data_IF_840207063883
#
_entry.id   IF_840207063883
#
_cell.length_a   1.000
_cell.length_b   1.000
_cell.length_c   1.000
_cell.angle_alpha   90.00
_cell.angle_beta   90.00
_cell.angle_gamma   90.00
#
_symmetry.space_group_name_H-M   'P 1'
#
loop_
_entity.id
_entity.type
_entity.pdbx_description
1 polymer ?
#
# COMPACT_ATOMS: atom_id res chain seq x y z
N UNK A 1 11.89 24.19 -98.56
CA UNK A 1 11.74 22.64 -99.34
C UNK A 1 10.96 21.65 -98.17
N UNK A 2 9.99 21.23 -99.33
CA UNK A 2 8.96 20.34 -98.66
C UNK A 2 9.54 18.72 -98.99
N UNK A 3 8.61 17.87 -97.64
CA UNK A 3 8.52 16.98 -97.67
C UNK A 3 9.19 15.89 -96.68
N UNK A 4 9.18 14.57 -96.11
CA UNK A 4 7.81 13.75 -96.57
C UNK A 4 7.45 13.01 -95.13
N UNK A 5 6.55 12.51 -95.34
CA UNK A 5 6.20 11.62 -94.07
C UNK A 5 6.82 10.45 -93.72
N UNK A 6 7.18 9.87 -92.15
CA UNK A 6 7.79 8.45 -92.25
C UNK A 6 6.84 8.31 -91.00
N UNK A 7 6.12 7.23 -91.02
CA UNK A 7 4.75 6.20 -89.64
C UNK A 7 5.77 5.35 -88.88
N UNK A 8 5.79 6.00 -87.73
CA UNK A 8 6.59 4.92 -86.89
C UNK A 8 5.06 4.49 -85.45
N UNK A 9 4.53 3.31 -85.56
CA UNK A 9 3.65 2.48 -84.22
C UNK A 9 4.76 2.21 -83.42
N UNK A 10 4.93 2.99 -81.66
CA UNK A 10 5.59 2.49 -81.14
C UNK A 10 3.97 2.14 -79.75
N UNK A 11 3.87 0.80 -80.08
CA UNK A 11 3.01 -0.34 -79.24
C UNK A 11 3.28 -0.34 -77.64
N UNK A 12 2.84 0.75 -76.76
CA UNK A 12 3.21 0.40 -75.09
C UNK A 12 2.27 -0.56 -75.04
N UNK A 13 3.37 -2.26 -74.97
CA UNK A 13 2.92 -3.15 -73.80
C UNK A 13 3.83 -3.19 -72.68
N UNK A 14 2.87 -2.61 -72.05
CA UNK A 14 3.61 -2.56 -70.54
C UNK A 14 3.32 -3.99 -70.21
N UNK A 15 4.66 -4.90 -69.79
CA UNK A 15 4.87 -5.71 -69.24
C UNK A 15 5.01 -5.65 -67.61
N UNK A 16 3.89 -5.77 -66.69
CA UNK A 16 4.44 -5.73 -65.80
C UNK A 16 4.70 -6.93 -65.26
N UNK A 17 6.28 -6.84 -64.92
CA UNK A 17 7.07 -7.93 -63.72
C UNK A 17 6.02 -8.76 -62.97
N UNK A 18 6.54 -9.42 -62.98
CA UNK A 18 5.67 -10.47 -61.38
C UNK A 18 5.91 -9.81 -60.24
N UNK A 19 7.35 -9.20 -60.02
CA UNK A 19 7.77 -9.13 -58.85
C UNK A 19 6.88 -7.16 -58.49
N UNK A 20 6.42 -6.88 -59.68
CA UNK A 20 5.56 -5.26 -59.18
C UNK A 20 3.80 -6.14 -58.91
N UNK A 21 3.11 -7.20 -59.75
CA UNK A 21 1.75 -7.47 -59.70
C UNK A 21 2.12 -8.08 -58.35
N UNK A 22 3.19 -8.91 -57.73
CA UNK A 22 2.87 -9.67 -56.46
C UNK A 22 3.42 -8.32 -55.25
N UNK A 23 3.50 -6.99 -55.79
CA UNK A 23 4.01 -5.76 -54.93
C UNK A 23 2.17 -5.25 -54.97
N UNK A 24 1.48 -5.13 -55.76
CA UNK A 24 0.18 -4.40 -56.09
C UNK A 24 -0.76 -5.26 -55.39
N UNK A 25 -0.57 -6.49 -55.62
CA UNK A 25 -1.68 -7.66 -54.60
C UNK A 25 -1.28 -7.65 -53.06
N UNK A 26 0.06 -7.25 -52.92
CA UNK A 26 0.48 -7.15 -51.18
C UNK A 26 -0.37 -6.02 -50.69
N UNK A 27 -0.07 -5.01 -51.25
CA UNK A 27 -0.54 -3.63 -51.09
C UNK A 27 -2.45 -3.63 -50.73
N UNK A 28 -2.76 -4.15 -51.88
CA UNK A 28 -3.96 -4.78 -52.39
C UNK A 28 -4.69 -5.60 -50.79
N UNK A 29 -3.76 -6.40 -50.41
CA UNK A 29 -4.78 -7.68 -49.60
C UNK A 29 -3.86 -6.63 -47.97
N UNK A 30 -3.24 -5.53 -47.82
CA UNK A 30 -2.94 -4.73 -46.54
C UNK A 30 -3.82 -3.61 -46.78
N UNK A 31 -4.38 -3.21 -47.38
CA UNK A 31 -5.28 -2.04 -47.55
C UNK A 31 -6.88 -2.73 -47.12
N UNK A 32 -6.78 -3.66 -47.84
CA UNK A 32 -8.47 -4.84 -47.42
C UNK A 32 -8.41 -4.64 -46.16
N UNK A 33 -7.14 -5.38 -45.26
CA UNK A 33 -6.87 -6.45 -44.62
C UNK A 33 -7.06 -4.73 -43.26
N UNK A 34 -6.26 -3.62 -43.46
CA UNK A 34 -6.63 -2.70 -42.82
C UNK A 34 -7.93 -1.87 -42.68
N UNK A 35 -9.21 -1.60 -43.69
CA UNK A 35 -10.45 -1.41 -44.15
C UNK A 35 -11.24 -2.37 -43.82
N UNK A 36 -10.76 -3.08 -43.89
CA UNK A 36 -11.74 -4.34 -43.53
C UNK A 36 -12.04 -5.02 -42.10
N UNK A 37 -11.08 -4.19 -41.22
CA UNK A 37 -10.99 -4.36 -39.97
C UNK A 37 -12.03 -3.46 -39.28
N UNK A 38 -11.60 -2.04 -39.88
CA UNK A 38 -12.80 -1.29 -39.82
C UNK A 38 -14.20 -1.13 -39.88
N UNK A 39 -14.82 -2.07 -41.01
CA UNK A 39 -15.99 -2.90 -41.21
C UNK A 39 -16.64 -3.84 -40.49
N UNK A 40 -16.06 -5.00 -39.71
CA UNK A 40 -16.51 -5.65 -39.02
C UNK A 40 -16.18 -5.05 -37.84
N UNK A 41 -16.21 -4.30 -37.57
CA UNK A 41 -15.90 -4.38 -35.70
C UNK A 41 -17.65 -2.81 -35.58
N UNK A 42 -18.48 -3.89 -35.26
CA UNK A 42 -19.73 -3.80 -34.75
C UNK A 42 -19.53 -3.83 -33.26
N UNK A 43 -20.35 -2.81 -33.05
CA UNK A 43 -20.41 -2.64 -31.76
C UNK A 43 -20.62 -3.79 -30.66
N UNK A 44 -18.84 -3.83 -29.76
CA UNK A 44 -19.33 -3.89 -28.38
C UNK A 44 -18.95 -2.46 -27.68
N UNK A 45 -20.18 -2.13 -26.82
CA UNK A 45 -20.46 -0.87 -26.49
C UNK A 45 -19.52 -1.02 -24.60
N UNK A 46 -18.38 0.11 -25.35
CA UNK A 46 -17.43 0.03 -24.37
C UNK A 46 -17.59 -0.09 -23.31
N UNK A 47 -17.51 -0.99 -22.23
CA UNK A 47 -17.03 -1.26 -20.91
C UNK A 47 -15.97 -1.19 -21.11
N UNK A 48 -14.96 0.30 -20.48
CA UNK A 48 -14.05 0.46 -19.52
C UNK A 48 -13.72 -1.14 -18.85
N UNK A 49 -12.70 -1.87 -18.73
CA UNK A 49 -12.04 -2.42 -17.71
C UNK A 49 -12.21 -2.24 -16.24
N UNK A 50 -13.75 -1.80 -15.86
CA UNK A 50 -13.97 -1.55 -14.33
C UNK A 50 -12.87 -2.76 -13.66
N UNK A 51 -12.14 -1.87 -12.49
CA UNK A 51 -11.83 -2.91 -11.81
C UNK A 51 -12.71 -3.86 -11.54
N UNK A 52 -12.38 -5.28 -11.63
CA UNK A 52 -13.23 -6.23 -10.65
C UNK A 52 -13.17 -5.64 -9.01
N UNK A 53 -14.50 -4.80 -9.08
CA UNK A 53 -14.91 -4.59 -7.78
C UNK A 53 -15.14 -5.75 -7.33
N UNK A 54 -14.73 -6.54 -6.62
CA UNK A 54 -14.82 -7.80 -6.26
C UNK A 54 -16.02 -7.30 -4.91
N UNK A 55 -17.25 -7.97 -5.86
CA UNK A 55 -18.63 -7.59 -4.69
C UNK A 55 -18.07 -8.43 -3.58
N UNK A 56 -18.25 -8.05 -2.40
CA UNK A 56 -18.45 -8.54 -1.01
C UNK A 56 -19.61 -9.45 -1.25
N UNK A 57 -19.13 -10.66 -1.95
CA UNK A 57 -19.79 -12.22 -1.53
C UNK A 57 -19.53 -11.95 -0.40
N UNK A 58 -20.95 -12.11 1.01
CA UNK A 58 -21.04 -12.53 2.02
C UNK A 58 -20.75 -13.93 1.97
N UNK A 59 -19.36 -14.40 1.52
CA UNK A 59 -19.20 -15.69 1.73
C UNK A 59 -19.67 -16.03 3.09
N UNK A 60 -20.88 -16.92 3.53
CA UNK A 60 -20.86 -17.48 4.42
C UNK A 60 -20.34 -19.00 3.98
N UNK A 61 -19.33 -19.22 4.12
CA UNK A 61 -18.15 -20.34 3.44
C UNK A 61 -18.32 -21.77 4.03
N UNK A 62 -19.17 -22.16 3.34
CA UNK A 62 -19.49 -23.26 3.93
C UNK A 62 -18.25 -24.52 3.63
N UNK A 63 -17.04 -24.27 4.69
CA UNK A 63 -16.16 -24.90 5.12
C UNK A 63 -15.80 -25.62 6.59
N UNK A 64 -15.95 -27.00 6.63
CA UNK A 64 -15.94 -27.32 8.13
C UNK A 64 -14.12 -27.19 8.64
N UNK A 65 -14.63 -26.75 10.20
CA UNK A 65 -13.22 -26.18 10.56
C UNK A 65 -12.20 -27.43 10.91
N UNK A 66 -10.94 -27.62 10.46
CA UNK A 66 -10.18 -28.73 10.97
C UNK A 66 -9.79 -28.46 11.74
N UNK A 67 -9.61 -29.59 13.02
CA UNK A 67 -8.99 -30.33 14.12
C UNK A 67 -7.72 -28.88 14.01
N UNK A 68 -7.34 -28.50 15.42
CA UNK A 68 -6.30 -27.32 15.88
C UNK A 68 -5.63 -27.78 17.20
N UNK A 69 -5.00 -27.26 16.71
CA UNK A 69 -3.68 -27.50 18.36
C UNK A 69 -4.41 -26.83 19.13
N UNK A 70 -3.70 -26.90 20.74
CA UNK A 70 -3.38 -26.18 21.83
C UNK A 70 -3.48 -24.78 21.51
N UNK A 71 -2.74 -24.14 20.87
CA UNK A 71 -3.12 -22.39 19.89
C UNK A 71 -3.54 -21.95 18.47
N UNK A 72 -4.28 -23.06 18.42
CA UNK A 72 -4.86 -22.83 17.06
C UNK A 72 -6.54 -22.22 17.65
N UNK A 73 -7.01 -21.38 15.79
CA UNK A 73 -8.54 -20.79 16.54
C UNK A 73 -9.14 -22.08 16.17
N UNK A 74 -10.66 -22.46 16.72
CA UNK A 74 -11.47 -23.14 16.64
C UNK A 74 -12.82 -23.16 15.32
N UNK A 75 -12.68 -22.03 14.51
CA UNK A 75 -13.39 -21.64 13.63
C UNK A 75 -12.54 -20.53 13.02
N UNK A 76 -12.88 -20.40 11.32
CA UNK A 76 -12.42 -19.92 10.66
C UNK A 76 -12.82 -18.28 10.49
N UNK A 77 -11.85 -17.60 10.66
CA UNK A 77 -11.82 -16.20 10.70
C UNK A 77 -11.59 -15.62 8.96
N UNK A 78 -11.74 -14.18 8.82
CA UNK A 78 -11.51 -13.71 7.50
C UNK A 78 -11.11 -12.38 8.05
N UNK A 79 -10.02 -11.75 7.68
CA UNK A 79 -9.57 -10.27 7.81
C UNK A 79 -9.24 -9.56 6.46
N UNK A 80 -9.83 -9.05 5.98
CA UNK A 80 -9.83 -8.44 4.52
C UNK A 80 -8.40 -7.53 4.47
N UNK A 81 -8.03 -7.20 3.50
CA UNK A 81 -6.63 -6.70 3.53
C UNK A 81 -6.41 -6.01 2.10
N UNK A 82 -5.27 -5.07 2.04
CA UNK A 82 -5.41 -4.49 0.62
C UNK A 82 -3.88 -4.03 0.65
N UNK A 83 -2.50 -4.24 0.20
CA UNK A 83 -1.19 -4.41 -0.20
C UNK A 83 -1.11 -3.50 -0.62
N UNK A 84 -0.46 -1.91 -0.05
CA UNK A 84 -0.09 -1.05 -0.41
C UNK A 84 1.02 -0.86 -0.84
N UNK A 85 2.27 -1.72 -0.39
CA UNK A 85 3.61 -1.67 -1.04
C UNK A 85 4.17 -3.17 -0.55
N UNK A 86 4.91 -3.14 -1.58
CA UNK A 86 6.25 -4.62 -1.62
C UNK A 86 7.15 -4.06 -1.08
N UNK A 87 7.76 -2.87 -0.85
CA UNK A 87 9.32 -2.46 -0.31
C UNK A 87 8.89 -1.12 -0.30
N UNK A 88 9.13 -0.84 1.64
CA UNK A 88 8.38 -1.99 2.46
C UNK A 88 7.24 -2.28 1.81
N UNK A 89 7.25 -3.92 3.03
CA UNK A 89 6.04 -4.42 2.54
C UNK A 89 4.98 -3.55 3.75
N UNK A 90 4.05 -3.13 3.16
CA UNK A 90 2.92 -2.16 3.74
C UNK A 90 1.94 -2.71 3.66
N UNK A 91 0.81 -2.99 4.55
CA UNK A 91 -0.85 -3.88 3.98
C UNK A 91 -1.44 -2.99 5.11
N UNK A 92 -2.83 -2.57 4.09
CA UNK A 92 -4.25 -1.81 5.00
C UNK A 92 -5.20 -2.85 4.96
N UNK A 93 -5.62 -2.45 6.37
CA UNK A 93 -6.37 -3.60 7.03
C UNK A 93 -7.84 -2.67 7.05
N UNK A 94 -8.67 -2.94 6.01
CA UNK A 94 -10.32 -1.96 6.49
C UNK A 94 -10.70 -2.58 7.48
N UNK A 95 -11.58 -1.74 8.43
CA UNK A 95 -12.16 -1.86 9.37
C UNK A 95 -11.42 -2.67 10.49
N UNK A 96 -10.44 -2.66 10.95
CA UNK A 96 -10.08 -3.35 11.39
C UNK A 96 -10.49 -3.20 13.14
N UNK A 97 -10.62 -2.10 14.01
CA UNK A 97 -11.38 -2.27 14.76
C UNK A 97 -12.81 -1.40 14.62
N UNK A 98 -14.03 -1.49 15.49
CA UNK A 98 -15.17 -0.77 15.12
C UNK A 98 -14.67 0.59 16.04
N UNK A 99 -15.72 1.26 15.45
CA UNK A 99 -15.90 2.94 16.04
C UNK A 99 -15.86 2.97 17.62
N UNK A 100 -16.42 1.74 18.08
CA UNK A 100 -16.95 1.33 19.61
C UNK A 100 -15.83 1.32 20.08
N UNK A 101 -14.80 0.18 19.77
CA UNK A 101 -13.59 -0.06 20.14
C UNK A 101 -12.46 0.81 19.71
N UNK A 102 -12.33 2.15 18.97
CA UNK A 102 -11.85 2.96 18.93
C UNK A 102 -11.99 4.18 19.79
N UNK A 103 -13.39 4.38 20.26
CA UNK A 103 -13.47 4.88 21.02
C UNK A 103 -13.44 4.76 23.03
N UNK A 104 -13.65 3.12 22.94
CA UNK A 104 -13.34 2.84 24.04
C UNK A 104 -11.54 2.99 24.56
N UNK A 105 -10.56 3.06 23.42
CA UNK A 105 -9.57 3.20 23.54
C UNK A 105 -8.93 4.35 23.84
N UNK A 106 -9.18 5.02 23.28
CA UNK A 106 -9.19 6.26 23.52
C UNK A 106 -9.82 6.97 24.71
N UNK A 107 -10.63 7.22 25.35
CA UNK A 107 -10.97 7.25 26.60
C UNK A 107 -10.57 6.81 27.50
N UNK A 108 -10.04 5.58 27.79
CA UNK A 108 -9.20 4.77 28.39
C UNK A 108 -7.66 5.26 28.31
N UNK A 109 -7.07 5.88 27.41
CA UNK A 109 -6.21 6.36 27.05
C UNK A 109 -6.15 7.79 27.92
N UNK A 110 -6.76 8.42 27.18
CA UNK A 110 -7.07 10.19 27.58
C UNK A 110 -6.63 10.44 29.16
N UNK A 111 -7.37 10.22 30.26
CA UNK A 111 -6.59 10.46 31.11
C UNK A 111 -4.97 10.65 31.82
N UNK A 112 -4.14 9.34 31.20
CA UNK A 112 -3.21 9.04 31.39
C UNK A 112 -1.92 9.76 30.15
N UNK A 113 -1.97 10.44 29.55
CA UNK A 113 -1.56 11.27 28.00
C UNK A 113 -0.55 12.01 29.30
N UNK A 114 0.67 11.58 28.44
CA UNK A 114 2.18 12.86 29.27
C UNK A 114 2.82 12.97 27.70
N UNK A 115 3.69 14.24 27.71
CA UNK A 115 4.33 14.43 26.59
C UNK A 115 5.03 13.04 26.42
N UNK A 116 5.26 12.34 25.11
CA UNK A 116 6.34 11.57 24.43
C UNK A 116 7.84 11.54 24.36
N UNK A 117 8.41 10.43 24.89
CA UNK A 117 9.75 10.39 24.78
C UNK A 117 10.46 10.02 23.75
N UNK A 118 11.03 9.88 23.28
CA UNK A 118 12.47 9.02 22.65
C UNK A 118 13.70 8.32 23.21
N UNK A 119 13.90 6.83 22.49
CA UNK A 119 15.14 6.30 22.60
C UNK A 119 15.80 6.89 22.46
N UNK A 120 16.89 7.59 23.31
CA UNK A 120 17.95 8.28 22.95
C UNK A 120 19.04 7.34 22.48
N UNK A 121 20.18 7.83 21.30
CA UNK A 121 21.06 7.49 21.16
C UNK A 121 22.35 7.84 21.65
N UNK A 122 23.58 7.07 21.89
CA UNK A 122 24.79 7.55 22.50
C UNK A 122 25.04 9.23 22.13
N UNK A 123 25.21 10.59 23.16
CA UNK A 123 25.50 11.34 22.84
C UNK A 123 24.21 12.41 22.53
N UNK A 124 22.57 11.85 22.38
CA UNK A 124 21.44 12.73 22.36
C UNK A 124 20.86 12.72 23.43
N UNK A 125 20.69 13.79 23.26
CA UNK A 125 19.62 14.68 24.74
C UNK A 125 17.99 14.87 24.64
N UNK A 126 17.01 15.24 26.02
CA UNK A 126 16.07 15.83 25.31
C UNK A 126 16.12 16.98 24.53
N UNK A 127 17.03 17.86 25.24
CA UNK A 127 17.54 19.38 24.17
C UNK A 127 17.35 19.08 23.14
N UNK A 128 18.12 18.71 22.59
CA UNK A 128 18.87 18.40 20.92
C UNK A 128 18.16 17.76 20.39
N UNK A 129 17.31 16.66 21.00
CA UNK A 129 16.11 16.07 20.35
C UNK A 129 14.70 16.71 20.31
N UNK A 130 14.45 17.79 20.97
CA UNK A 130 13.30 18.62 20.67
C UNK A 130 12.58 18.64 19.52
N UNK A 131 11.28 18.29 19.33
CA UNK A 131 10.85 18.54 18.15
C UNK A 131 10.68 17.45 17.15
N UNK A 132 11.46 16.04 17.91
CA UNK A 132 11.37 15.22 16.47
C UNK A 132 10.22 14.54 16.71
N UNK A 133 9.78 14.34 18.04
CA UNK A 133 8.39 13.86 18.33
C UNK A 133 7.36 14.98 19.12
N UNK A 134 6.62 15.42 18.90
CA UNK A 134 5.90 16.43 19.59
C UNK A 134 4.18 16.09 19.66
N UNK A 135 4.09 14.06 19.89
CA UNK A 135 2.87 14.16 20.22
C UNK A 135 2.85 13.91 21.83
N UNK A 136 1.65 13.74 22.57
CA UNK A 136 1.49 12.67 23.88
C UNK A 136 1.15 11.39 23.95
N UNK A 137 1.23 10.58 25.01
CA UNK A 137 1.21 8.90 24.98
C UNK A 137 0.73 8.48 26.04
N UNK A 138 0.82 6.98 25.97
CA UNK A 138 1.00 5.82 27.06
C UNK A 138 0.97 4.76 26.35
N UNK A 139 1.54 4.25 27.79
CA UNK A 139 1.99 2.75 27.26
C UNK A 139 0.53 1.68 28.07
N UNK A 140 -0.26 1.24 27.17
CA UNK A 140 -1.24 -0.17 28.25
C UNK A 140 -1.26 -1.23 27.53
N UNK A 141 -1.31 -2.21 28.51
CA UNK A 141 -1.06 -3.67 28.23
C UNK A 141 -2.32 -3.97 27.57
N UNK A 142 -3.05 -5.07 27.55
CA UNK A 142 -4.61 -5.63 27.64
C UNK A 142 -4.93 -5.75 28.68
N UNK A 143 -4.29 -6.52 30.10
CA UNK A 143 -4.52 -6.35 31.60
C UNK A 143 -4.84 -5.35 31.78
N UNK A 144 -4.73 -4.50 31.83
CA UNK A 144 -5.03 -2.81 32.01
C UNK A 144 -6.42 -2.30 31.42
N UNK A 145 -6.89 -2.75 30.17
CA UNK A 145 -8.05 -2.20 29.71
C UNK A 145 -9.28 -3.31 30.46
N UNK A 146 -9.95 -2.60 31.18
CA UNK A 146 -10.79 -3.64 31.72
C UNK A 146 -11.74 -3.88 30.73
N UNK A 147 -12.24 -2.79 29.43
CA UNK A 147 -13.32 -3.36 28.64
C UNK A 147 -13.25 -4.18 28.15
N UNK A 148 -11.80 -5.26 27.72
CA UNK A 148 -11.45 -6.67 26.96
C UNK A 148 -11.35 -5.49 25.87
N UNK A 149 -11.16 -4.66 24.99
CA UNK A 149 -11.29 -4.18 23.91
C UNK A 149 -9.57 -4.17 23.88
N UNK A 150 -8.96 -4.10 24.35
CA UNK A 150 -7.35 -4.01 23.60
C UNK A 150 -6.59 -5.51 23.71
N UNK A 151 -7.30 -6.73 24.76
CA UNK A 151 -7.49 -7.58 23.99
C UNK A 151 -7.77 -8.29 23.28
N UNK A 152 -8.78 -7.82 22.52
CA UNK A 152 -9.63 -8.73 21.20
C UNK A 152 -8.99 -8.18 20.16
N UNK A 153 -8.11 -6.96 20.39
CA UNK A 153 -7.11 -6.42 19.18
C UNK A 153 -6.17 -7.41 19.10
N UNK A 154 -5.60 -7.35 19.97
CA UNK A 154 -4.12 -7.80 20.07
C UNK A 154 -4.54 -9.39 19.53
N UNK A 155 -5.36 -10.31 19.90
CA UNK A 155 -5.59 -11.32 19.04
C UNK A 155 -6.50 -10.92 17.60
N UNK A 156 -6.79 -10.28 17.22
CA UNK A 156 -7.12 -9.75 15.93
C UNK A 156 -5.63 -9.37 15.09
N UNK A 157 -5.15 -8.92 15.86
CA UNK A 157 -3.66 -8.57 15.02
C UNK A 157 -2.67 -9.55 15.28
N UNK A 158 -2.79 -10.36 16.28
CA UNK A 158 -1.97 -11.69 16.36
C UNK A 158 -2.49 -12.67 14.78
N UNK A 159 -3.52 -12.75 14.31
CA UNK A 159 -4.21 -13.75 13.40
C UNK A 159 -3.86 -12.61 12.05
N UNK A 160 -3.53 -11.26 12.14
CA UNK A 160 -3.63 -10.66 11.06
C UNK A 160 -1.97 -10.69 10.30
N UNK A 161 -1.30 -10.93 11.37
CA UNK A 161 0.00 -10.99 11.14
C UNK A 161 0.48 -12.08 11.45
N UNK A 162 0.11 -13.19 12.13
CA UNK A 162 0.00 -14.27 12.00
C UNK A 162 1.53 -14.89 12.98
N UNK A 163 1.66 -13.83 13.64
CA UNK A 163 2.72 -13.54 14.97
C UNK A 163 1.89 -14.01 16.29
N UNK A 164 2.83 -14.64 17.41
CA UNK A 164 2.19 -14.96 18.66
C UNK A 164 1.86 -13.38 19.16
N UNK A 165 0.75 -13.65 20.27
CA UNK A 165 0.53 -12.51 21.29
C UNK A 165 1.67 -12.10 21.93
N UNK A 166 2.49 -13.07 22.39
CA UNK A 166 3.47 -13.13 23.18
C UNK A 166 4.76 -12.24 22.80
N UNK A 167 4.98 -11.81 21.55
CA UNK A 167 5.99 -10.86 20.77
C UNK A 167 5.40 -9.47 20.92
N UNK A 168 3.65 -9.34 21.34
CA UNK A 168 3.48 -8.10 21.35
C UNK A 168 4.16 -7.42 22.23
N UNK A 169 4.45 -6.13 22.13
CA UNK A 169 4.65 -4.68 23.19
C UNK A 169 3.44 -4.48 23.48
N UNK A 170 3.65 -3.66 24.85
CA UNK A 170 1.76 -2.84 25.28
C UNK A 170 1.69 -1.86 24.25
N UNK A 171 0.37 -1.63 24.01
CA UNK A 171 -0.08 -0.49 23.48
C UNK A 171 0.47 0.67 23.50
N UNK A 172 1.17 1.80 22.26
CA UNK A 172 1.50 3.01 22.40
C UNK A 172 0.58 3.73 21.63
N UNK A 173 -0.23 4.41 22.76
CA UNK A 173 -1.68 5.44 21.90
C UNK A 173 -0.88 6.59 22.49
N UNK A 174 -1.05 7.06 21.27
CA UNK A 174 -0.40 8.31 20.81
C UNK A 174 -1.54 9.74 20.53
N UNK A 175 -1.57 10.94 20.92
CA UNK A 175 -2.40 11.64 20.81
C UNK A 175 -1.12 12.86 19.96
N UNK A 176 -1.82 13.62 18.40
CA UNK A 176 -1.42 14.50 18.23
C UNK A 176 -2.38 15.64 18.01
N UNK A 177 -1.98 16.90 18.49
CA UNK A 177 -2.58 17.88 18.20
C UNK A 177 -2.18 18.54 16.91
N UNK A 178 -2.87 19.53 16.72
CA UNK A 178 -2.44 20.60 15.24
C UNK A 178 -1.09 21.30 15.36
N UNK A 179 -0.58 20.33 14.66
CA UNK A 179 1.34 21.39 14.18
C UNK A 179 2.19 19.87 14.81
N UNK A 180 1.46 18.82 15.60
CA UNK A 180 2.54 18.19 15.98
C UNK A 180 2.82 16.70 15.48
N UNK A 181 3.71 16.38 15.14
CA UNK A 181 4.66 15.19 14.36
C UNK A 181 5.28 14.31 14.79
N UNK A 182 5.73 13.73 13.74
CA UNK A 182 6.90 12.36 14.26
C UNK A 182 7.98 12.86 13.11
N UNK A 183 8.88 12.83 13.48
CA UNK A 183 9.85 12.83 11.90
C UNK A 183 10.20 11.48 11.57
N UNK A 184 10.53 11.09 10.39
CA UNK A 184 11.14 9.85 10.01
C UNK A 184 12.25 8.84 10.74
N UNK A 185 11.94 7.69 10.84
CA UNK A 185 12.61 6.81 11.78
C UNK A 185 12.49 5.61 11.54
N UNK A 186 13.41 4.77 11.87
CA UNK A 186 12.89 3.25 12.19
C UNK A 186 12.09 2.86 13.18
N UNK A 187 11.37 1.91 13.18
CA UNK A 187 11.26 1.04 14.42
C UNK A 187 12.18 0.05 15.06
N UNK A 188 12.94 -0.49 14.05
CA UNK A 188 13.82 -1.83 14.68
C UNK A 188 15.54 -0.45 14.74
N UNK A 189 15.67 -1.16 16.43
CA UNK A 189 17.04 -0.66 16.68
C UNK A 189 18.27 -0.86 16.56
N UNK A 190 18.79 -0.24 15.49
CA UNK A 190 20.08 -0.34 15.24
C UNK A 190 21.16 -0.56 15.93
N UNK A 191 21.51 -1.94 16.38
CA UNK A 191 22.89 -2.08 17.14
C UNK A 191 23.87 -1.02 17.39
N UNK A 192 24.41 -0.70 16.14
CA UNK A 192 25.35 0.04 16.03
C UNK A 192 25.05 1.27 16.88
N UNK A 193 23.96 2.11 17.15
CA UNK A 193 23.33 3.28 18.05
C UNK A 193 23.16 2.74 18.48
N UNK A 194 22.39 1.81 18.81
CA UNK A 194 21.16 1.68 20.30
C UNK A 194 22.28 0.85 21.18
N UNK A 195 23.08 -0.04 21.10
CA UNK A 195 24.15 -1.06 21.48
C UNK A 195 23.25 -2.41 21.44
N UNK A 196 23.63 -3.61 21.87
CA UNK A 196 23.28 -5.17 21.51
C UNK A 196 21.95 -4.83 22.39
N UNK A 197 21.04 -5.62 21.25
CA UNK A 197 19.47 -5.95 21.60
C UNK A 197 19.49 -7.45 21.78
N UNK A 198 18.39 -7.50 23.04
CA UNK A 198 18.49 -8.92 23.66
C UNK A 198 16.97 -9.37 21.76
N UNK A 199 15.94 -8.68 21.67
CA UNK A 199 15.42 -8.65 20.13
C UNK A 199 14.76 -7.75 19.67
N UNK A 200 14.47 -7.82 18.46
CA UNK A 200 14.05 -6.73 17.46
C UNK A 200 12.71 -6.76 17.06
N UNK A 201 11.87 -5.16 16.75
CA UNK A 201 11.20 -5.64 16.08
C UNK A 201 10.79 -5.67 15.16
N UNK A 202 10.20 -7.09 14.25
CA UNK A 202 10.38 -7.21 13.26
C UNK A 202 8.90 -6.56 12.02
N UNK A 203 7.75 -6.28 13.03
CA UNK A 203 6.28 -5.61 12.95
C UNK A 203 6.05 -4.47 13.33
N UNK A 204 5.58 -3.63 12.33
CA UNK A 204 4.74 -2.61 13.35
C UNK A 204 3.45 -2.80 12.64
N UNK A 205 2.79 -2.49 13.62
CA UNK A 205 0.74 -2.63 13.45
C UNK A 205 0.29 -1.37 13.95
N UNK A 206 -0.31 -0.47 12.86
CA UNK A 206 -0.93 1.07 13.63
C UNK A 206 -2.64 1.15 13.44
N UNK A 207 -2.69 1.00 14.26
CA UNK A 207 -4.06 1.62 14.20
C UNK A 207 -4.97 2.87 14.57
N UNK A 208 -5.45 3.61 13.53
CA UNK A 208 -5.79 4.81 13.85
C UNK A 208 -7.62 4.66 14.26
N UNK A 209 -6.99 5.50 15.72
CA UNK A 209 -8.53 5.47 16.22
C UNK A 209 -9.54 6.90 15.56
N UNK A 210 -8.98 7.75 15.23
CA UNK A 210 -9.47 8.60 14.85
C UNK A 210 -9.50 9.40 13.18
N UNK A 211 -10.72 10.15 12.98
CA UNK A 211 -10.29 10.48 11.47
C UNK A 211 -9.66 11.72 11.62
N UNK A 212 -8.71 11.97 10.31
CA UNK A 212 -8.44 13.69 10.32
C UNK A 212 -8.16 14.11 9.41
N UNK A 213 -9.21 15.02 9.43
CA UNK A 213 -9.53 16.06 8.12
C UNK A 213 -8.19 16.58 7.23
N UNK A 214 -7.29 16.81 7.79
CA UNK A 214 -6.08 17.67 7.12
C UNK A 214 -4.75 16.77 7.46
N UNK A 215 -3.41 16.77 6.95
CA UNK A 215 -2.30 15.96 7.72
C UNK A 215 -2.29 15.01 8.27
N UNK A 216 -1.69 14.50 8.87
CA UNK A 216 -1.42 13.25 9.99
C UNK A 216 -0.96 11.52 8.98
N UNK A 217 -0.64 12.19 7.76
CA UNK A 217 -0.04 11.08 7.06
C UNK A 217 1.30 10.09 7.99
N UNK A 218 0.63 8.63 7.68
CA UNK A 218 2.04 7.89 7.61
C UNK A 218 2.62 7.37 6.57
N UNK A 219 3.85 8.07 6.51
CA UNK A 219 4.61 8.56 5.50
C UNK A 219 5.77 7.19 5.54
N UNK A 220 6.14 6.77 3.97
CA UNK A 220 6.85 5.73 3.70
C UNK A 220 7.83 6.51 2.69
N UNK A 221 8.62 7.69 3.24
CA UNK A 221 10.31 8.18 2.30
C UNK A 221 10.97 6.98 1.04
N UNK A 222 11.01 6.17 1.84
CA UNK A 222 11.72 4.76 0.96
C UNK A 222 10.96 3.86 -0.02
N UNK A 223 9.99 4.05 -0.39
CA UNK A 223 9.11 3.28 -0.77
C UNK A 223 9.29 3.10 -2.60
N UNK A 224 9.55 2.12 -2.71
CA UNK A 224 10.58 1.69 -3.80
C UNK A 224 12.06 1.82 -4.27
N UNK A 225 12.81 2.27 -3.29
CA UNK A 225 14.11 2.72 -3.19
C UNK A 225 14.28 4.45 -3.53
N UNK A 226 12.84 4.75 -3.10
CA UNK A 226 12.85 6.34 -3.17
C UNK A 226 13.63 7.12 -2.84
N UNK A 227 13.84 7.99 -2.93
CA UNK A 227 14.90 8.91 -1.50
C UNK A 227 16.32 8.52 -0.61
N UNK A 228 16.72 7.22 -1.13
CA UNK A 228 17.85 6.47 -0.46
C UNK A 228 18.93 7.14 -0.29
N UNK A 229 19.01 8.58 -1.38
CA UNK A 229 20.64 8.93 -1.73
C UNK A 229 20.56 9.56 -0.55
N UNK A 230 19.85 9.75 0.57
CA UNK A 230 20.44 10.73 1.75
C UNK A 230 19.60 12.56 1.87
N UNK A 231 19.69 12.72 0.83
CA UNK A 231 19.16 13.84 0.15
C UNK A 231 17.93 14.34 0.29
N UNK A 232 17.16 13.64 1.27
CA UNK A 232 15.67 14.20 1.74
C UNK A 232 15.35 14.71 3.35
N UNK A 233 14.57 15.56 2.86
CA UNK A 233 14.00 16.19 4.16
C UNK A 233 13.06 15.34 4.80
N UNK A 234 13.57 14.93 6.31
CA UNK A 234 12.72 14.12 6.72
C UNK A 234 11.83 14.76 7.73
N UNK A 235 11.46 16.16 7.48
CA UNK A 235 10.01 16.61 8.24
C UNK A 235 9.27 16.91 7.26
N UNK A 236 9.41 16.49 6.10
CA UNK A 236 8.54 16.66 4.73
C UNK A 236 7.69 15.77 4.71
N UNK A 237 6.33 15.54 4.44
CA UNK A 237 5.72 14.38 4.24
C UNK A 237 5.85 14.19 2.74
N UNK A 238 6.75 13.30 2.65
CA UNK A 238 7.16 12.51 0.84
C UNK A 238 6.85 11.32 0.76
N UNK A 239 7.09 10.82 -0.81
CA UNK A 239 6.74 9.01 -0.97
C UNK A 239 5.27 8.41 -0.22
N UNK A 240 5.39 7.62 -0.37
CA UNK A 240 4.01 6.50 -0.25
C UNK A 240 3.25 6.97 1.48
N UNK A 241 2.12 7.81 1.27
CA UNK A 241 1.32 7.87 2.53
C UNK A 241 -0.26 7.96 2.30
N UNK A 242 0.30 7.07 3.79
CA UNK A 242 -1.67 6.58 4.77
C UNK A 242 -2.03 7.57 5.61
N UNK A 243 -3.46 8.25 4.72
CA UNK A 243 -4.29 9.12 6.00
C UNK A 243 -4.73 8.12 6.71
N UNK A 244 -4.78 8.89 8.00
CA UNK A 244 -5.18 8.50 8.99
C UNK A 244 -6.92 8.28 8.37
N UNK A 245 -7.52 7.08 8.99
CA UNK A 245 -9.03 7.48 9.01
C UNK A 245 -9.67 6.94 10.21
N UNK A 246 -10.33 6.49 10.60
CA UNK A 246 -11.04 6.00 12.16
C UNK A 246 -11.80 4.47 11.39
N UNK A 247 -11.35 3.65 10.96
CA UNK A 247 -11.43 2.51 10.33
C UNK A 247 -10.22 1.76 9.76
N UNK A 248 -9.21 2.64 9.42
CA UNK A 248 -7.46 2.29 8.46
C UNK A 248 -6.85 2.03 9.79
N UNK A 249 -6.37 0.68 9.10
CA UNK A 249 -4.97 0.11 10.10
C UNK A 249 -4.05 0.10 8.71
N UNK A 250 -2.99 0.41 9.48
CA UNK A 250 -1.57 -0.08 8.58
C UNK A 250 -0.99 -0.40 9.05
N UNK A 251 -0.25 -1.86 8.42
CA UNK A 251 0.91 -2.69 9.18
C UNK A 251 1.80 -2.62 7.74
N UNK A 252 3.29 -2.28 8.85
CA UNK A 252 4.18 -2.66 8.62
C UNK A 252 5.42 -3.73 8.51
N UNK A 253 5.59 -4.36 7.44
CA UNK A 253 6.85 -5.99 7.37
C UNK A 253 7.97 -4.90 7.24
N UNK A 254 8.60 -4.85 8.37
CA UNK A 254 10.30 -4.20 8.56
C UNK A 254 10.99 -5.31 7.90
N UNK A 255 11.07 -5.86 6.60
CA UNK A 255 12.33 -6.49 5.89
C UNK A 255 13.54 -5.47 6.02
N UNK A 256 14.42 -5.83 6.57
CA UNK A 256 15.61 -5.43 6.28
C UNK A 256 16.22 -5.09 4.79
#
# INVERSE_FOLDING_TARGET
MKGKIGKGNCSFKSKLGLPALLFVVCLFCFLVGFFGSSLFSQDVNGDRPRPRMLHSVSDGSDYDPMPYGEGGDDSISSIPFQVLSWQPRAVYFPKFATAEQCQNIVNTAKPNLKPSTLALRKGETEENTKGIRTSSGVFLSASEDKSGTLDDIEKKIARATMLPRTHGEAFNILRYEIGQRYNSHYDAFNPSEYGPQKSQRVASFLLYLTDVQEGGETMFPFENGSNMDGSYDYQRCIGLKVKPRQDITSWKLSCD
#
